data_IF_961525649199
#
_entry.id   IF_961525649199
#
_cell.length_a   1.000
_cell.length_b   1.000
_cell.length_c   1.000
_cell.angle_alpha   90.00
_cell.angle_beta   90.00
_cell.angle_gamma   90.00
#
_symmetry.space_group_name_H-M   'P 1'
#
loop_
_entity.id
_entity.type
_entity.pdbx_description
1 polymer ?
#
# COMPACT_ATOMS: atom_id res chain seq x y z
N UNK A 1 3.50 4.22 11.05
CA UNK A 1 3.75 4.88 10.34
C UNK A 1 3.36 5.38 9.10
N UNK A 2 3.05 4.44 7.88
CA UNK A 2 2.02 4.52 6.86
C UNK A 2 0.41 4.68 7.26
N UNK A 3 -0.21 4.50 8.17
CA UNK A 3 -1.48 4.47 8.03
C UNK A 3 -1.82 5.90 8.84
N UNK A 4 -0.96 6.70 9.54
CA UNK A 4 -1.14 8.06 9.41
C UNK A 4 -1.08 8.95 8.10
N UNK A 5 -0.37 8.27 7.22
CA UNK A 5 -0.34 9.11 5.97
C UNK A 5 -1.48 8.54 5.27
N UNK A 6 -2.26 8.29 4.97
CA UNK A 6 -3.49 7.56 4.36
C UNK A 6 -4.43 8.30 4.18
N UNK A 7 -4.77 9.65 5.12
CA UNK A 7 -5.16 10.80 4.87
C UNK A 7 -5.21 11.75 3.97
N UNK A 8 -3.51 11.91 3.77
CA UNK A 8 -2.58 12.86 3.14
C UNK A 8 -2.57 12.17 1.06
N UNK A 9 -2.50 10.97 1.67
CA UNK A 9 -2.76 9.75 0.09
C UNK A 9 -3.94 10.08 -0.10
N UNK A 10 -5.03 10.01 0.00
CA UNK A 10 -6.59 10.30 0.01
C UNK A 10 -6.53 11.37 -0.26
N UNK A 11 -6.39 12.66 -0.10
CA UNK A 11 -6.45 14.10 -0.12
C UNK A 11 -5.68 14.31 -1.97
N UNK A 12 -4.35 13.33 -2.24
CA UNK A 12 -3.84 13.69 -2.90
C UNK A 12 -4.26 13.30 -4.58
N UNK A 13 -5.07 11.90 -4.09
CA UNK A 13 -5.89 10.95 -4.78
C UNK A 13 -7.36 11.63 -5.05
N UNK A 14 -7.71 12.72 -4.55
CA UNK A 14 -8.85 13.17 -4.42
C UNK A 14 -10.31 12.71 -4.39
N UNK A 15 -10.06 11.56 -3.14
CA UNK A 15 -10.94 10.55 -2.51
C UNK A 15 -10.99 10.99 -1.33
N UNK A 16 -12.64 10.76 -0.95
CA UNK A 16 -12.98 10.79 0.74
C UNK A 16 -11.88 9.24 1.29
N UNK A 17 -11.76 9.98 2.91
CA UNK A 17 -10.98 8.77 3.64
C UNK A 17 -11.60 8.79 4.86
N UNK A 18 -11.57 7.20 5.52
CA UNK A 18 -12.22 6.49 6.38
C UNK A 18 -11.49 5.91 7.01
N UNK A 19 -11.01 5.96 8.18
CA UNK A 19 -10.00 4.85 9.15
C UNK A 19 -11.11 4.17 10.26
N UNK A 20 -10.86 3.05 9.81
CA UNK A 20 -11.62 2.26 10.82
C UNK A 20 -10.96 1.03 11.64
N UNK A 21 -10.95 1.11 12.88
CA UNK A 21 -10.20 0.95 14.06
C UNK A 21 -10.23 -0.50 13.69
N UNK A 22 -10.37 -2.06 13.56
CA UNK A 22 -10.60 -3.41 13.72
C UNK A 22 -9.62 -3.84 14.63
N UNK A 23 -9.79 -4.42 15.70
CA UNK A 23 -9.29 -5.69 16.55
C UNK A 23 -9.17 -6.72 16.26
N UNK A 24 -10.07 -7.21 15.44
CA UNK A 24 -10.67 -8.17 15.48
C UNK A 24 -9.93 -9.04 14.47
N UNK A 25 -9.21 -10.23 14.69
CA UNK A 25 -8.57 -10.90 13.61
C UNK A 25 -9.22 -12.25 13.20
N UNK A 26 -10.86 -12.22 12.66
CA UNK A 26 -11.79 -12.78 12.05
C UNK A 26 -12.77 -12.50 10.74
N UNK A 27 -12.32 -13.20 9.61
CA UNK A 27 -12.72 -13.06 8.62
C UNK A 27 -14.12 -12.71 8.33
N UNK A 28 -15.17 -13.30 9.23
CA UNK A 28 -16.37 -13.31 9.19
C UNK A 28 -16.62 -11.75 9.85
N UNK A 29 -16.07 -11.31 10.62
CA UNK A 29 -16.16 -9.73 11.35
C UNK A 29 -15.53 -8.91 11.20
N UNK A 30 -14.53 -8.39 10.49
CA UNK A 30 -13.66 -7.94 9.51
C UNK A 30 -14.75 -7.94 7.95
N UNK A 31 -15.44 -8.99 7.59
CA UNK A 31 -16.44 -8.78 6.34
C UNK A 31 -18.08 -8.20 6.67
N UNK A 32 -18.11 -8.23 8.17
CA UNK A 32 -19.46 -7.32 9.01
C UNK A 32 -19.22 -6.05 8.71
N UNK A 33 -17.91 -5.16 9.51
CA UNK A 33 -17.16 -4.40 9.47
C UNK A 33 -17.65 -3.71 7.59
N UNK A 34 -16.93 -4.00 6.77
CA UNK A 34 -16.35 -3.94 5.96
C UNK A 34 -18.35 -3.14 5.37
N UNK A 35 -18.99 -4.40 5.29
CA UNK A 35 -20.66 -4.19 4.89
C UNK A 35 -21.05 -3.08 5.88
N UNK A 36 -21.44 -2.92 6.94
CA UNK A 36 -21.70 -1.69 7.68
C UNK A 36 -21.37 -0.24 7.17
N UNK A 37 -19.70 -0.46 6.68
CA UNK A 37 -19.43 0.86 6.19
C UNK A 37 -19.94 1.02 4.85
N UNK A 38 -20.55 -0.19 3.91
CA UNK A 38 -20.81 0.25 2.18
C UNK A 38 -21.85 0.80 2.26
N UNK A 39 -22.46 -0.26 3.72
CA UNK A 39 -24.32 0.12 3.87
C UNK A 39 -24.55 1.66 4.00
N UNK A 40 -23.73 2.45 5.02
CA UNK A 40 -23.42 3.39 5.50
C UNK A 40 -23.16 4.42 3.89
N UNK A 41 -22.46 3.78 3.43
CA UNK A 41 -21.83 4.62 2.40
C UNK A 41 -22.84 4.81 1.09
N UNK A 42 -23.45 3.37 0.64
CA UNK A 42 -24.76 3.67 -0.23
C UNK A 42 -25.70 4.35 0.19
N UNK A 43 -26.36 4.81 1.07
CA UNK A 43 -27.14 5.92 1.47
C UNK A 43 -26.87 7.01 1.56
N UNK A 44 -25.37 7.40 0.66
CA UNK A 44 -25.04 8.34 0.20
C UNK A 44 -25.11 8.74 -1.05
N UNK A 45 -24.12 7.43 -1.73
CA UNK A 45 -24.06 7.71 -2.75
C UNK A 45 -23.81 6.11 -3.52
N UNK A 46 -24.16 5.79 -4.48
CA UNK A 46 -24.21 4.33 -5.43
C UNK A 46 -22.98 3.39 -5.69
N UNK A 47 -22.65 2.74 -4.61
CA UNK A 47 -21.39 2.08 -4.87
C UNK A 47 -21.64 0.27 -5.33
N UNK A 48 -21.27 0.59 -6.30
CA UNK A 48 -21.58 -0.78 -7.20
C UNK A 48 -20.51 -1.99 -7.35
N UNK A 49 -19.22 -1.60 -6.70
CA UNK A 49 -17.66 -1.96 -6.45
C UNK A 49 -17.03 -1.70 -5.06
N UNK A 50 -16.48 -2.77 -4.61
CA UNK A 50 -15.60 -2.40 -3.91
C UNK A 50 -14.20 -3.38 -4.25
N UNK A 51 -12.95 -2.51 -4.21
CA UNK A 51 -11.80 -2.61 -4.51
C UNK A 51 -10.58 -3.22 -3.49
N UNK A 52 -10.66 -4.25 -3.04
CA UNK A 52 -9.84 -4.48 -2.19
C UNK A 52 -7.85 -4.66 -2.53
N UNK A 53 -7.27 -3.35 -1.54
CA UNK A 53 -5.70 -3.21 -1.91
C UNK A 53 -5.30 -4.95 -0.79
N UNK A 54 -3.81 -4.77 -1.35
CA UNK A 54 -3.33 -6.29 -1.02
C UNK A 54 -3.41 -7.63 -1.70
N UNK A 55 -2.22 -8.03 -2.11
CA UNK A 55 -2.20 -9.41 -2.39
C UNK A 55 -2.83 -10.75 -1.83
N UNK A 56 -1.98 -10.36 -0.94
CA UNK A 56 -2.12 -11.58 0.68
C UNK A 56 -3.48 -11.97 1.02
N UNK A 57 -4.35 -11.25 0.86
CA UNK A 57 -5.61 -11.58 1.19
C UNK A 57 -5.56 -12.96 1.15
N UNK A 58 -6.14 -13.79 2.41
CA UNK A 58 -6.42 -15.22 2.31
C UNK A 58 -7.59 -15.08 1.69
N UNK A 59 -7.76 -16.31 1.09
CA UNK A 59 -9.20 -16.84 -0.14
C UNK A 59 -10.64 -16.09 1.64
N UNK A 60 -10.58 -17.28 2.26
CA UNK A 60 -10.75 -17.07 3.35
C UNK A 60 -11.88 -15.74 3.39
N UNK A 61 -10.85 -14.97 3.78
CA UNK A 61 -11.04 -13.10 4.33
C UNK A 61 -12.20 -12.57 2.96
N UNK A 62 -11.53 -12.76 1.57
CA UNK A 62 -12.29 -12.48 0.05
C UNK A 62 -13.50 -13.27 -0.18
N UNK A 63 -13.58 -14.26 0.21
CA UNK A 63 -14.75 -15.01 0.13
C UNK A 63 -15.72 -14.55 1.26
N UNK A 64 -15.25 -14.27 2.58
CA UNK A 64 -16.64 -13.84 3.54
C UNK A 64 -17.21 -12.54 3.06
N UNK A 65 -15.96 -11.29 2.69
CA UNK A 65 -16.27 -9.88 2.17
C UNK A 65 -17.32 -10.37 0.96
N UNK A 66 -17.24 -11.12 0.04
CA UNK A 66 -18.02 -11.59 -1.01
C UNK A 66 -19.33 -11.79 -0.87
N UNK A 67 -18.86 -12.78 0.40
CA UNK A 67 -20.86 -13.32 0.77
C UNK A 67 -21.42 -12.29 1.24
N UNK A 68 -20.78 -10.99 1.93
CA UNK A 68 -21.59 -10.16 2.88
C UNK A 68 -21.64 -8.97 2.22
N UNK A 69 -21.34 -8.56 0.94
CA UNK A 69 -21.55 -7.62 0.07
C UNK A 69 -22.69 -8.22 -0.84
N UNK A 70 -22.92 -9.28 -1.28
CA UNK A 70 -23.88 -10.11 -2.52
C UNK A 70 -25.25 -9.15 -2.08
N UNK A 71 -25.53 -9.38 -1.06
CA UNK A 71 -27.28 -8.65 -0.82
C UNK A 71 -27.33 -7.50 -1.07
N UNK A 72 -26.07 -6.76 -1.08
CA UNK A 72 -26.26 -5.10 -1.31
C UNK A 72 -25.89 -5.04 -2.81
N UNK A 73 -25.80 -5.87 -3.70
CA UNK A 73 -25.53 -5.70 -4.99
C UNK A 73 -24.02 -5.49 -5.94
N UNK A 74 -22.97 -5.63 -4.86
CA UNK A 74 -21.79 -4.80 -4.57
C UNK A 74 -20.39 -6.15 -5.23
N UNK A 75 -19.91 -5.95 -5.95
CA UNK A 75 -18.93 -6.48 -6.68
C UNK A 75 -17.79 -6.14 -5.99
N UNK A 76 -16.75 -7.35 -5.59
CA UNK A 76 -15.50 -7.20 -5.24
C UNK A 76 -14.44 -8.14 -5.56
N UNK A 77 -13.20 -7.04 -6.02
CA UNK A 77 -12.39 -7.35 -6.85
C UNK A 77 -11.12 -7.14 -5.69
N UNK A 78 -9.92 -7.70 -5.85
CA UNK A 78 -8.78 -8.23 -5.41
C UNK A 78 -7.80 -7.77 -6.71
N UNK A 79 -7.62 -6.40 -6.50
CA UNK A 79 -6.74 -5.64 -7.74
C UNK A 79 -5.63 -6.80 -8.44
N UNK A 80 -4.71 -7.55 -7.51
CA UNK A 80 -3.47 -8.40 -8.17
C UNK A 80 -3.71 -9.82 -7.70
N UNK A 81 -4.89 -10.09 -7.41
CA UNK A 81 -4.79 -11.62 -7.01
C UNK A 81 -4.51 -12.86 -8.45
N UNK A 82 -3.54 -13.63 -7.82
CA UNK A 82 -3.05 -14.47 -8.63
C UNK A 82 -1.64 -13.86 -9.39
N UNK A 83 -1.40 -13.06 -9.52
CA UNK A 83 -0.10 -12.42 -10.18
C UNK A 83 1.29 -12.60 -9.49
N UNK A 84 2.69 -12.69 -10.02
CA UNK A 84 3.28 -12.75 -9.84
C UNK A 84 4.07 -11.09 -8.96
N UNK A 85 4.56 -10.81 -7.77
CA UNK A 85 4.88 -9.91 -6.91
C UNK A 85 5.61 -9.14 -7.63
N UNK A 86 6.65 -10.15 -7.84
CA UNK A 86 8.02 -9.17 -8.66
C UNK A 86 7.69 -8.48 -9.98
N UNK A 87 6.52 -8.86 -11.12
CA UNK A 87 6.48 -8.45 -11.84
C UNK A 87 5.45 -7.01 -11.48
N UNK A 88 4.46 -7.12 -10.77
CA UNK A 88 3.71 -6.07 -10.12
C UNK A 88 4.96 -5.07 -9.76
N UNK A 89 5.68 -5.70 -9.29
CA UNK A 89 6.75 -4.17 -8.41
C UNK A 89 7.30 -3.90 -9.77
N UNK A 90 7.59 -4.82 -10.51
CA UNK A 90 8.12 -3.93 -12.31
C UNK A 90 7.52 -2.63 -12.57
N UNK A 91 6.35 -3.39 -13.43
CA UNK A 91 5.18 -3.07 -13.39
C UNK A 91 5.27 -1.08 -13.08
N UNK A 92 4.61 -1.25 -11.70
CA UNK A 92 4.95 -0.06 -10.49
C UNK A 92 6.01 1.12 -10.79
N UNK A 93 7.47 0.45 -10.93
CA UNK A 93 8.37 1.23 -11.07
C UNK A 93 8.38 1.65 -12.53
N UNK A 94 8.09 0.71 -13.37
CA UNK A 94 7.82 1.23 -15.17
C UNK A 94 6.85 2.73 -14.97
N UNK A 95 5.69 2.36 -14.59
CA UNK A 95 4.58 3.44 -14.68
C UNK A 95 4.86 4.64 -13.52
N UNK A 96 6.47 4.59 -13.10
CA UNK A 96 6.56 5.90 -12.56
C UNK A 96 6.05 6.27 -10.83
N UNK A 97 5.99 4.97 -10.17
CA UNK A 97 5.79 4.95 -8.34
C UNK A 97 6.71 5.36 -7.96
N UNK A 98 6.68 6.31 -6.64
CA UNK A 98 7.76 5.94 -5.85
C UNK A 98 7.15 5.68 -4.36
N UNK A 99 8.41 4.62 -4.38
CA UNK A 99 7.82 3.60 -2.84
C UNK A 99 9.28 3.63 -2.50
N UNK A 100 8.73 3.94 -0.68
CA UNK A 100 9.66 4.29 0.30
C UNK A 100 9.39 3.26 1.29
N UNK A 101 10.46 2.37 1.44
CA UNK A 101 10.34 1.04 2.44
C UNK A 101 10.04 1.74 3.59
N UNK A 102 9.32 1.45 4.46
CA UNK A 102 9.02 2.65 6.28
C UNK A 102 9.30 2.07 7.06
N UNK A 103 8.69 0.47 7.08
CA UNK A 103 9.16 -0.79 8.46
C UNK A 103 9.82 -2.22 7.88
N UNK A 104 10.75 -2.45 8.35
CA UNK A 104 10.97 -3.66 8.13
C UNK A 104 10.74 -4.85 9.18
N UNK A 105 10.73 -6.13 9.36
CA UNK A 105 10.72 -7.05 10.29
C UNK A 105 11.23 -8.37 9.93
N UNK A 106 12.14 -8.55 8.99
CA UNK A 106 12.71 -9.75 8.10
C UNK A 106 14.42 -9.58 8.24
N UNK A 107 15.27 -10.25 8.65
CA UNK A 107 16.36 -10.44 7.89
C UNK A 107 17.00 -10.07 6.60
N UNK A 108 17.82 -9.43 6.39
CA UNK A 108 18.32 -8.37 5.23
C UNK A 108 17.76 -7.46 4.75
N UNK A 109 16.60 -7.29 5.64
CA UNK A 109 15.76 -5.97 5.30
C UNK A 109 16.29 -4.41 6.01
N UNK A 110 16.93 -4.47 6.56
CA UNK A 110 17.92 -3.33 7.64
C UNK A 110 18.24 -2.14 6.98
N UNK A 111 18.90 -2.88 5.91
CA UNK A 111 19.71 -1.77 4.46
C UNK A 111 19.06 -1.32 4.04
N UNK A 112 17.44 -1.56 3.78
CA UNK A 112 16.39 -1.47 2.77
C UNK A 112 15.57 -0.31 3.92
N UNK A 113 15.53 0.10 5.08
CA UNK A 113 14.86 0.66 5.52
C UNK A 113 15.44 1.96 5.40
N UNK A 114 14.04 3.45 5.18
CA UNK A 114 14.01 4.38 4.40
C UNK A 114 14.53 4.79 2.96
N UNK A 115 15.00 3.34 2.61
CA UNK A 115 15.14 3.40 0.90
C UNK A 115 14.07 3.55 0.11
N UNK A 116 13.76 4.60 -0.96
CA UNK A 116 12.96 4.46 -2.15
C UNK A 116 13.75 3.21 -3.02
N UNK A 117 12.82 2.43 -3.33
CA UNK A 117 13.01 1.49 -4.17
C UNK A 117 12.95 2.11 -5.88
N UNK A 118 13.66 2.10 -6.72
CA UNK A 118 14.17 2.66 -7.94
C UNK A 118 14.15 0.93 -8.99
N UNK A 119 14.44 1.42 -10.15
CA UNK A 119 14.53 0.46 -11.55
C UNK A 119 15.84 -0.48 -11.35
N UNK A 120 16.62 0.66 -10.57
CA UNK A 120 18.09 -0.09 -10.66
C UNK A 120 18.42 -0.59 -9.40
N UNK A 121 18.01 -0.55 -7.96
CA UNK A 121 18.07 -1.29 -6.82
C UNK A 121 16.88 -2.38 -7.00
N UNK A 122 15.93 -2.39 -7.61
CA UNK A 122 14.72 -3.39 -7.65
C UNK A 122 15.78 -4.61 -7.51
N UNK A 123 16.66 -4.74 -8.62
CA UNK A 123 17.30 -6.05 -8.95
C UNK A 123 17.80 -6.58 -7.59
N UNK A 124 18.84 -5.93 -6.85
CA UNK A 124 19.09 -6.17 -5.54
C UNK A 124 18.34 -6.90 -4.98
N UNK A 125 17.33 -5.64 -4.52
CA UNK A 125 15.95 -6.03 -3.54
C UNK A 125 15.49 -7.76 -3.76
N UNK A 126 15.60 -7.74 -5.31
CA UNK A 126 14.95 -9.49 -5.64
C UNK A 126 16.15 -9.98 -5.25
N UNK A 127 17.17 -10.06 -5.23
CA UNK A 127 18.48 -10.96 -4.40
C UNK A 127 18.51 -11.21 -3.25
N UNK A 128 17.88 -10.00 -2.90
CA UNK A 128 18.19 -10.03 -1.04
C UNK A 128 16.95 -10.94 -0.77
N UNK A 129 15.22 -10.90 -1.19
CA UNK A 129 14.46 -11.68 -1.08
C UNK A 129 14.39 -13.00 -1.06
N UNK A 130 15.32 -13.69 -2.15
CA UNK A 130 15.59 -15.03 -2.49
C UNK A 130 16.70 -15.48 -1.48
N UNK A 131 17.73 -14.55 -1.34
CA UNK A 131 18.91 -15.00 -0.45
C UNK A 131 18.10 -14.86 1.14
N UNK A 132 17.21 -14.06 1.83
CA UNK A 132 16.75 -14.30 2.92
C UNK A 132 15.35 -14.50 3.07
N UNK A 133 14.91 -15.37 2.42
CA UNK A 133 13.52 -15.44 1.66
C UNK A 133 12.30 -14.77 2.99
N UNK A 134 12.79 -13.74 2.40
CA UNK A 134 11.15 -12.47 2.56
C UNK A 134 10.41 -12.73 1.35
N UNK A 135 9.19 -12.36 1.22
CA UNK A 135 8.55 -11.90 0.20
C UNK A 135 8.61 -10.45 -0.25
N UNK A 136 9.05 -10.51 -1.98
CA UNK A 136 9.07 -9.31 -2.48
C UNK A 136 8.19 -8.53 -2.62
N UNK A 137 6.78 -8.63 -2.74
CA UNK A 137 5.44 -7.78 -2.20
C UNK A 137 5.15 -7.44 -1.34
N UNK A 138 6.04 -7.65 0.35
CA UNK A 138 5.61 -7.23 1.40
C UNK A 138 4.84 -7.84 1.92
N UNK A 139 4.35 -8.70 1.24
CA UNK A 139 3.07 -9.99 2.03
C UNK A 139 3.73 -10.67 2.93
N UNK A 140 2.97 -11.43 3.95
CA UNK A 140 3.18 -11.49 5.47
C UNK A 140 4.15 -10.77 6.08
N UNK A 141 3.73 -9.68 6.44
CA UNK A 141 4.30 -8.40 7.33
C UNK A 141 6.39 -8.73 7.19
N UNK A 142 6.65 -8.93 6.35
CA UNK A 142 8.40 -8.44 6.21
C UNK A 142 8.75 -7.07 6.20
N UNK A 143 7.93 -6.19 5.55
CA UNK A 143 8.72 -4.99 5.66
C UNK A 143 6.96 -4.15 4.87
N UNK A 144 6.94 -2.88 5.12
CA UNK A 144 5.85 -1.87 4.93
C UNK A 144 5.87 -0.63 3.78
N UNK A 145 5.60 -0.25 2.97
CA UNK A 145 5.82 0.58 2.27
C UNK A 145 4.98 2.41 2.21
N UNK A 146 5.46 3.04 1.81
CA UNK A 146 4.97 4.71 1.80
C UNK A 146 4.93 4.67 -0.43
N UNK A 147 3.81 5.19 -0.76
CA UNK A 147 3.69 4.96 -2.18
C UNK A 147 3.83 6.94 -1.38
N UNK A 148 4.81 7.70 -2.44
CA UNK A 148 5.01 9.05 -2.47
C UNK A 148 3.95 9.79 -3.51
N UNK A 149 4.61 9.25 -4.54
CA UNK A 149 4.08 9.64 -6.31
C UNK A 149 3.56 8.41 -7.10
N UNK A 150 2.37 8.65 -7.80
CA UNK A 150 2.57 8.24 -8.93
C UNK A 150 1.70 8.92 -10.43
N UNK A 151 1.61 8.71 -11.71
CA UNK A 151 0.93 8.72 -12.67
C UNK A 151 -0.25 9.78 -12.05
N UNK A 152 -0.64 9.10 -11.23
CA UNK A 152 -2.19 9.12 -11.56
C UNK A 152 -2.47 10.18 -10.18
N UNK A 153 -1.67 10.61 -9.08
CA UNK A 153 -1.35 11.35 -8.33
C UNK A 153 -1.42 12.77 -8.95
N UNK A 154 -2.38 13.95 -8.18
CA UNK A 154 -2.84 15.10 -8.76
C UNK A 154 -1.03 16.47 -8.08
N UNK A 155 -1.08 15.49 -7.00
CA UNK A 155 0.31 16.17 -6.34
C UNK A 155 1.43 14.83 -5.74
N UNK A 156 2.37 15.55 -5.07
CA UNK A 156 3.42 14.48 -4.65
C UNK A 156 3.22 14.70 -3.39
N UNK A 157 3.86 13.23 -2.49
CA UNK A 157 4.16 14.02 -1.13
C UNK A 157 6.24 13.92 -1.42
N UNK A 158 6.34 14.56 -0.63
CA UNK A 158 7.80 14.86 -0.51
C UNK A 158 8.03 14.98 1.11
N UNK A 159 8.94 13.70 1.51
CA UNK A 159 9.65 13.31 2.91
C UNK A 159 10.69 14.37 2.94
N UNK A 160 10.51 15.24 3.86
CA UNK A 160 11.69 16.49 3.99
C UNK A 160 12.11 16.06 5.07
N UNK A 161 12.30 14.86 6.24
CA UNK A 161 12.83 15.11 7.02
C UNK A 161 12.27 13.73 7.95
N UNK A 162 13.06 12.39 8.10
CA UNK A 162 12.81 11.56 8.46
C UNK A 162 13.69 10.75 9.73
N UNK A 163 13.41 10.37 10.13
CA UNK A 163 14.58 9.19 11.52
C UNK A 163 14.44 7.91 11.09
N UNK A 164 15.62 6.87 11.07
CA UNK A 164 15.31 5.46 11.02
C UNK A 164 15.65 5.01 12.29
N UNK A 165 14.70 4.67 13.00
CA UNK A 165 14.98 3.48 14.67
C UNK A 165 14.73 2.81 13.92
N UNK A 166 16.07 2.23 14.49
CA UNK A 166 16.68 0.24 14.41
C UNK A 166 16.27 0.08 16.04
N UNK A 167 14.91 -1.09 15.79
CA UNK A 167 14.63 -1.43 17.42
C UNK A 167 15.52 -3.12 17.51
N UNK A 168 16.11 -3.74 16.80
CA UNK A 168 17.22 -4.86 16.72
C UNK A 168 17.88 -4.75 15.38
N UNK A 169 18.30 -6.19 15.13
CA UNK A 169 18.94 -6.33 14.17
C UNK A 169 18.19 -6.90 12.93
N UNK A 170 16.75 -7.42 12.93
CA UNK A 170 15.77 -7.43 12.08
C UNK A 170 14.72 -6.71 11.85
N UNK A 171 14.50 -5.62 12.53
CA UNK A 171 12.94 -4.89 13.09
C UNK A 171 13.76 -3.18 12.90
N UNK A 172 12.88 -2.73 12.37
CA UNK A 172 12.93 -1.10 12.21
C UNK A 172 11.51 -0.43 11.63
N UNK A 173 11.73 0.94 11.84
CA UNK A 173 10.84 1.78 11.10
C UNK A 173 11.53 2.92 11.13
N UNK A 174 10.67 3.66 9.87
CA UNK A 174 10.82 5.11 9.66
C UNK A 174 10.19 5.96 10.39
N UNK A 175 10.10 6.90 11.22
CA UNK A 175 9.68 7.64 12.04
C UNK A 175 10.12 9.30 10.55
N UNK A 176 8.64 9.32 10.10
CA UNK A 176 8.46 10.55 9.03
C UNK A 176 7.88 11.86 10.15
N UNK A 177 9.09 12.77 10.04
CA UNK A 177 9.33 13.78 11.13
C UNK A 177 8.32 14.87 10.46
N UNK A 178 8.63 15.43 8.70
CA UNK A 178 7.60 16.31 8.08
C UNK A 178 7.85 16.01 6.76
N UNK A 179 6.36 15.79 6.22
CA UNK A 179 5.71 15.15 5.38
C UNK A 179 5.06 16.44 4.40
N UNK A 180 5.07 16.55 3.51
CA UNK A 180 4.54 18.21 2.58
C UNK A 180 4.12 17.06 1.45
N UNK A 181 2.98 18.19 1.05
CA UNK A 181 2.16 17.71 0.00
C UNK A 181 2.65 18.86 -1.18
N UNK A 182 3.24 18.48 -1.71
CA UNK A 182 3.93 18.99 -3.26
C UNK A 182 3.62 19.50 -4.67
N UNK A 183 3.55 20.23 -5.32
CA UNK A 183 3.35 19.97 -6.91
C UNK A 183 4.40 19.00 -7.86
N UNK A 184 3.82 18.29 -8.36
CA UNK A 184 4.42 17.75 -9.34
C UNK A 184 5.21 19.01 -10.75
N UNK A 185 6.45 18.80 -10.54
CA UNK A 185 7.28 19.24 -11.93
C UNK A 185 6.54 18.97 -12.85
N UNK A 186 6.07 19.89 -13.99
CA UNK A 186 5.75 19.56 -15.33
C UNK A 186 6.86 18.78 -15.86
N UNK A 187 7.30 17.55 -15.87
CA UNK A 187 7.91 16.90 -17.13
C UNK A 187 7.43 18.16 -18.54
N UNK A 188 8.33 19.23 -18.56
CA UNK A 188 8.55 19.19 -19.99
C UNK A 188 8.57 18.11 -21.09
N UNK A 189 7.45 17.67 -21.78
CA UNK A 189 7.64 16.57 -22.74
C UNK A 189 8.59 17.72 -23.99
N UNK A 190 9.77 16.79 -23.64
CA UNK A 190 10.46 17.05 -24.29
C UNK A 190 10.26 16.73 -25.84
N UNK A 191 9.82 16.97 -26.96
CA UNK A 191 9.70 16.99 -28.36
C UNK A 191 10.56 17.06 -29.46
N UNK A 192 11.77 15.84 -29.69
CA UNK A 192 12.44 16.09 -30.43
C UNK A 192 12.01 14.80 -31.50
#
# INVERSE_FOLDING_TARGET
>A
ATVEHTKDLAKIIGFPHFLIKCSIADAKKEAALVKEVVEKQQKKDPINALILGGVGLQETQLKSIQEALKPLGVEVFASHAGEEHDIIMDDMLNKGFEIYITQVASDGLIPWLGKKITKENFKDLKKDSIKFKFHIGAEGGYYDTLVTDTAFFSKKLSIKDMEIVKEDAYCGHVNIKKLEIVDKKVQQEIKS
#
